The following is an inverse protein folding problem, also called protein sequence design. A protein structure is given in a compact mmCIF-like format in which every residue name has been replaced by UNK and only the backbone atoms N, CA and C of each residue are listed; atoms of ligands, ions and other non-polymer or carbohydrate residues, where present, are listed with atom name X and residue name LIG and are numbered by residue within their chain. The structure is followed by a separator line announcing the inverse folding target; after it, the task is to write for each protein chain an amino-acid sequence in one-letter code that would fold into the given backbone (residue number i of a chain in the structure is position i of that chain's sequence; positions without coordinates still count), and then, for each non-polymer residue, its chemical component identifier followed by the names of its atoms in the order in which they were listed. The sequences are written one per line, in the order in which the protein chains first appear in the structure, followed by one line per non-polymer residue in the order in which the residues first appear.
data_IF_386695108384
#
_entry.id   IF_386695108384
#
_cell.length_a   1.000
_cell.length_b   1.000
_cell.length_c   1.000
_cell.angle_alpha   90.00
_cell.angle_beta   90.00
_cell.angle_gamma   90.00
#
_symmetry.space_group_name_H-M   'P 1'
#
loop_
_entity.id
_entity.type
_entity.pdbx_description
1 polymer ?
#
# COMPACT_ATOMS: atom_id res chain seq x y z
N UNK A 1 17.77 0.20 -4.13
CA UNK A 1 16.33 1.48 -3.59
C UNK A 1 17.27 2.23 -2.33
N UNK A 2 17.06 3.65 -1.97
CA UNK A 2 17.57 3.80 -1.35
C UNK A 2 16.00 5.14 -0.41
N UNK A 3 16.40 5.24 0.29
CA UNK A 3 15.26 6.07 1.12
C UNK A 3 15.27 7.61 0.94
N UNK A 4 14.64 8.48 0.35
CA UNK A 4 14.34 9.37 0.75
C UNK A 4 14.26 10.65 1.18
N UNK A 5 15.15 10.77 2.12
CA UNK A 5 15.02 11.65 3.43
C UNK A 5 14.21 12.77 3.03
N UNK A 6 13.84 13.57 1.64
CA UNK A 6 13.10 14.56 1.58
C UNK A 6 11.55 13.96 1.01
N UNK A 7 11.13 12.95 1.24
CA UNK A 7 9.66 12.18 1.08
C UNK A 7 9.72 11.49 2.96
N UNK A 8 10.31 11.94 3.57
CA UNK A 8 10.36 11.05 5.07
C UNK A 8 10.24 9.32 4.90
N UNK A 9 10.97 8.84 4.21
CA UNK A 9 10.62 7.35 3.72
C UNK A 9 11.62 7.07 5.19
N UNK A 10 10.81 5.84 5.82
CA UNK A 10 11.61 4.44 6.93
C UNK A 10 10.83 3.32 6.44
N UNK A 11 11.42 2.31 5.70
CA UNK A 11 10.90 1.38 4.95
C UNK A 11 10.75 -0.10 6.31
N UNK A 12 9.54 -0.39 6.37
CA UNK A 12 9.07 -1.60 6.91
C UNK A 12 10.33 -2.87 6.27
N UNK A 13 10.91 -3.25 7.19
CA UNK A 13 12.04 -4.09 6.78
C UNK A 13 11.40 -6.00 6.97
N UNK A 14 10.86 -6.21 7.93
CA UNK A 14 10.23 -6.63 8.79
C UNK A 14 9.16 -7.95 8.48
N UNK A 15 9.15 -8.69 7.66
CA UNK A 15 7.61 -9.59 7.43
C UNK A 15 6.48 -9.41 8.22
N UNK A 16 7.28 -10.23 9.96
CA UNK A 16 6.81 -10.34 11.02
C UNK A 16 6.17 -9.46 11.70
N UNK A 17 6.79 -8.15 11.55
CA UNK A 17 6.32 -6.72 11.97
C UNK A 17 4.84 -5.93 11.08
N UNK A 18 4.84 -6.56 10.03
CA UNK A 18 3.88 -6.18 9.28
C UNK A 18 3.02 -6.88 9.24
N UNK A 19 2.91 -7.91 9.37
CA UNK A 19 2.07 -9.11 10.16
C UNK A 19 1.12 -9.03 10.73
N UNK A 20 1.94 -8.38 11.95
CA UNK A 20 1.55 -7.92 13.41
C UNK A 20 0.40 -6.51 13.02
N UNK A 21 1.19 -5.68 12.26
CA UNK A 21 0.43 -4.43 11.93
C UNK A 21 -0.81 -4.63 11.50
N UNK A 22 -0.82 -5.46 10.81
CA UNK A 22 -2.04 -5.46 9.82
C UNK A 22 -3.11 -6.78 10.77
N UNK A 23 -2.80 -7.54 11.93
CA UNK A 23 -3.83 -8.28 12.76
C UNK A 23 -4.21 -7.16 13.67
N UNK A 24 -3.11 -6.54 14.27
CA UNK A 24 -3.47 -5.20 14.73
C UNK A 24 -4.55 -4.65 14.55
N UNK A 25 -4.83 -4.36 13.37
CA UNK A 25 -6.07 -3.73 12.26
C UNK A 25 -7.27 -4.38 12.46
N UNK A 26 -7.72 -5.04 12.79
CA UNK A 26 -8.87 -6.17 12.97
C UNK A 26 -9.38 -6.39 11.93
N UNK A 27 -9.32 -6.25 10.60
CA UNK A 27 -9.67 -6.34 9.79
C UNK A 27 -10.95 -7.25 9.90
N UNK A 28 -11.77 -7.02 8.83
CA UNK A 28 -12.84 -8.43 8.38
C UNK A 28 -12.62 -8.87 6.84
N UNK A 29 -12.79 -9.72 6.02
CA UNK A 29 -12.68 -9.83 5.12
C UNK A 29 -12.68 -8.70 3.98
N UNK A 30 -14.59 -8.50 4.29
CA UNK A 30 -15.20 -7.77 3.25
C UNK A 30 -14.39 -6.17 3.36
N UNK A 31 -13.24 -5.86 4.11
CA UNK A 31 -13.15 -4.57 4.56
C UNK A 31 -11.97 -4.12 3.39
N UNK A 32 -12.30 -2.73 3.08
CA UNK A 32 -11.86 -2.17 1.96
C UNK A 32 -10.90 -0.95 2.60
N UNK A 33 -9.36 -1.60 2.12
CA UNK A 33 -7.87 -0.50 2.98
C UNK A 33 -7.64 0.66 2.18
N UNK A 34 -7.44 1.80 2.65
CA UNK A 34 -6.53 2.91 1.99
C UNK A 34 -5.49 2.91 2.67
N UNK A 35 -4.36 2.57 1.97
CA UNK A 35 -2.80 2.53 2.39
C UNK A 35 -2.05 3.42 1.72
N UNK A 36 -1.78 4.63 2.91
CA UNK A 36 -0.76 5.90 2.09
C UNK A 36 0.64 5.52 2.32
N UNK A 37 1.62 5.99 1.12
CA UNK A 37 3.11 5.49 1.52
C UNK A 37 3.02 4.01 1.37
N UNK A 38 2.36 2.94 0.36
CA UNK A 38 2.77 1.63 0.26
C UNK A 38 4.48 1.46 0.38
N UNK A 39 5.27 2.05 -0.30
CA UNK A 39 6.64 2.15 -0.05
C UNK A 39 6.76 0.63 -0.94
N UNK A 40 8.15 -0.22 0.17
CA UNK A 40 8.24 -1.17 -0.64
C UNK A 40 6.89 -2.52 -0.74
N UNK A 41 6.08 -1.96 -0.17
CA UNK A 41 4.82 -3.45 -0.18
C UNK A 41 4.50 -4.09 0.85
N UNK A 42 5.65 -3.66 1.55
CA UNK A 42 5.54 -5.08 2.91
C UNK A 42 4.68 -5.17 3.66
N UNK A 43 3.83 -3.99 4.07
CA UNK A 43 2.79 -3.88 4.88
C UNK A 43 1.41 -4.55 3.61
N UNK A 44 1.54 -3.94 2.62
CA UNK A 44 0.17 -3.94 1.57
C UNK A 44 0.55 -5.31 0.76
N UNK A 45 1.69 -6.32 1.05
CA UNK A 45 0.93 -7.62 1.38
C UNK A 45 0.77 -8.50 1.90
N UNK A 46 0.59 -7.76 3.19
CA UNK A 46 -0.10 -8.08 4.54
C UNK A 46 -1.48 -7.76 4.65
N UNK A 47 -1.93 -7.16 3.66
CA UNK A 47 -3.17 -6.50 4.23
C UNK A 47 -4.01 -6.70 3.31
N UNK A 48 -3.51 -7.68 1.85
CA UNK A 48 -4.11 -8.12 0.59
C UNK A 48 -4.34 -9.31 1.03
N UNK A 49 -4.21 -9.97 2.04
CA UNK A 49 -4.56 -11.20 2.78
C UNK A 49 -5.45 -11.12 3.49
N UNK A 50 -6.38 -10.20 4.48
CA UNK A 50 -6.80 -10.12 4.54
C UNK A 50 -8.43 -8.88 4.70
N UNK A 51 -8.14 -7.88 3.70
CA UNK A 51 -8.81 -7.37 3.27
C UNK A 51 -8.93 -7.70 1.93
N UNK A 52 -10.56 -7.43 1.65
CA UNK A 52 -11.33 -7.43 0.34
C UNK A 52 -10.63 -6.63 -0.89
N UNK A 53 -10.37 -5.47 -0.67
CA UNK A 53 -9.64 -4.51 -1.28
C UNK A 53 -8.29 -3.76 -0.70
N UNK A 54 -7.40 -3.76 -1.34
CA UNK A 54 -6.27 -2.33 -0.87
C UNK A 54 -6.34 -1.43 -2.15
N UNK A 55 -6.48 -0.17 -1.83
CA UNK A 55 -6.23 1.31 -2.60
C UNK A 55 -5.11 1.78 -1.80
N UNK A 56 -4.00 1.85 -2.72
CA UNK A 56 -2.65 2.58 -2.11
C UNK A 56 -2.12 3.65 -3.31
N UNK A 57 -2.03 4.87 -2.56
CA UNK A 57 -1.40 5.82 -2.68
C UNK A 57 0.38 6.13 -2.90
N UNK A 58 1.22 6.31 -3.43
CA UNK A 58 2.24 6.41 -3.36
C UNK A 58 2.94 7.52 -4.45
N UNK A 59 4.02 8.08 -3.36
CA UNK A 59 4.19 9.83 -3.91
C UNK A 59 5.50 9.31 -4.89
N UNK A 60 6.24 8.46 -4.87
CA UNK A 60 7.52 8.03 -5.04
C UNK A 60 7.37 7.06 -6.41
N UNK A 61 8.05 8.10 -7.47
CA UNK A 61 7.28 7.36 -8.94
C UNK A 61 8.29 6.07 -9.03
N UNK A 62 9.38 6.17 -8.44
CA UNK A 62 9.68 4.50 -8.71
C UNK A 62 9.52 3.53 -7.78
N UNK A 63 9.12 3.71 -6.21
CA UNK A 63 8.05 2.63 -5.69
C UNK A 63 6.92 2.50 -6.44
N UNK A 64 6.12 3.59 -6.82
CA UNK A 64 4.90 3.13 -7.66
C UNK A 64 5.06 2.20 -8.89
N UNK A 65 5.99 2.18 -9.85
CA UNK A 65 6.76 1.17 -10.77
C UNK A 65 6.82 0.28 -10.38
N UNK A 66 7.63 -0.41 -9.05
CA UNK A 66 8.19 -1.30 -8.88
C UNK A 66 6.95 -1.83 -8.07
N UNK A 67 5.93 -1.61 -7.66
CA UNK A 67 4.66 -2.10 -7.27
C UNK A 67 3.49 -2.78 -8.28
N UNK A 68 3.63 -1.97 -9.00
CA UNK A 68 3.13 -2.29 -10.28
C UNK A 68 3.45 -3.41 -11.16
N UNK A 69 4.82 -3.84 -10.88
CA UNK A 69 5.24 -5.38 -11.61
C UNK A 69 5.33 -6.33 -9.79
N UNK A 70 5.43 -5.75 -8.98
CA UNK A 70 5.71 -7.03 -7.66
C UNK A 70 3.99 -7.17 -6.94
N UNK A 71 3.22 -6.42 -7.76
CA UNK A 71 1.69 -6.76 -7.73
C UNK A 71 0.77 -7.06 -8.81
N UNK A 72 1.37 -7.10 -9.88
CA UNK A 72 1.11 -6.66 -11.51
C UNK A 72 -0.65 -8.14 -11.26
N UNK A 73 -0.58 -8.92 -10.44
CA UNK A 73 -1.35 -9.75 -10.63
C UNK A 73 -2.81 -9.61 -9.49
N UNK A 74 -2.50 -8.77 -8.60
CA UNK A 74 -3.72 -8.78 -7.30
C UNK A 74 -4.08 -7.23 -7.59
N UNK A 75 -3.25 -6.72 -8.65
CA UNK A 75 -3.66 -5.35 -9.96
C UNK A 75 -4.85 -5.97 -10.60
N UNK A 76 -4.42 -7.03 -11.77
CA UNK A 76 -5.29 -7.33 -12.33
C UNK A 76 -6.78 -7.80 -12.22
N UNK A 77 -6.70 -8.97 -10.97
CA UNK A 77 -7.54 -9.55 -9.45
C UNK A 77 -8.70 -8.42 -9.18
N UNK A 78 -8.05 -7.04 -9.50
CA UNK A 78 -8.87 -5.91 -8.60
C UNK A 78 -8.95 -5.74 -7.19
N UNK A 79 -8.12 -6.37 -6.69
CA UNK A 79 -7.56 -6.80 -4.97
C UNK A 79 -6.44 -5.16 -4.66
N UNK A 80 -6.20 -4.87 -5.76
CA UNK A 80 -5.01 -3.85 -5.17
C UNK A 80 -5.40 -2.83 -6.40
N UNK A 81 -5.65 -1.77 -6.13
CA UNK A 81 -5.66 -0.32 -7.06
C UNK A 81 -4.44 0.65 -6.33
N UNK A 82 -3.55 1.30 -7.22
CA UNK A 82 -2.53 1.98 -6.81
C UNK A 82 -2.45 2.75 -7.68
N UNK A 83 -2.45 3.92 -7.37
CA UNK A 83 -2.28 5.65 -7.62
C UNK A 83 -0.65 6.35 -7.14
N UNK A 84 -0.35 6.91 -8.19
CA UNK A 84 0.80 7.70 -8.22
C UNK A 84 0.16 9.29 -7.55
N UNK A 85 0.44 9.28 -6.64
CA UNK A 85 0.04 10.68 -6.23
C UNK A 85 1.11 11.18 -4.76
N UNK A 86 0.27 12.61 -4.34
CA UNK A 86 0.78 12.77 -3.09
C UNK A 86 -0.68 12.86 -2.39
N UNK A 87 -0.35 12.68 -1.23
CA UNK A 87 -2.31 12.34 -0.34
C UNK A 87 -2.73 13.60 0.37
N UNK A 88 -0.92 14.70 0.00
CA UNK A 88 -1.72 16.27 0.89
C UNK A 88 -2.62 16.82 -0.13
N UNK A 89 -2.54 16.16 -1.41
CA UNK A 89 -3.44 17.15 -2.58
C UNK A 89 -4.43 15.50 -3.24
N UNK A 90 -4.39 14.68 -2.75
CA UNK A 90 -5.43 13.76 -3.53
C UNK A 90 -7.10 13.94 -2.48
N UNK A 91 -7.68 13.70 -3.44
CA UNK A 91 -9.28 14.13 -3.61
C UNK A 91 -9.73 12.76 -2.22
N UNK A 92 -9.66 12.59 -1.27
CA UNK A 92 -9.87 11.43 -0.49
C UNK A 92 -11.59 11.17 -0.43
N UNK A 93 -12.64 12.35 -0.39
CA UNK A 93 -13.80 12.34 -1.18
C UNK A 93 -13.92 11.11 -2.41
N UNK A 94 -13.46 10.80 -3.27
CA UNK A 94 -13.30 10.45 -4.62
C UNK A 94 -13.02 9.03 -4.34
N UNK A 95 -12.73 8.55 -2.71
CA UNK A 95 -12.66 7.05 -2.57
C UNK A 95 -14.07 6.30 -2.25
N UNK A 96 -14.24 5.06 -3.06
CA UNK A 96 -15.69 4.35 -3.08
C UNK A 96 -15.81 3.73 -1.63
#
# INVERSE_FOLDING_TARGET
MYAKKSLGQNFLMHARIAERIALAAKLSPDAVVFEIGPGTGMLTRELLKRAKKVIALEADFDLFEKLQNDFAREIAEGQLELTHGDIRTFAIASLP
#
